data_IF_242198067749
#
_entry.id   IF_242198067749
#
_cell.length_a   1.000
_cell.length_b   1.000
_cell.length_c   1.000
_cell.angle_alpha   90.00
_cell.angle_beta   90.00
_cell.angle_gamma   90.00
#
_symmetry.space_group_name_H-M   'P 1'
#
loop_
_entity.id
_entity.type
_entity.pdbx_description
1 polymer ?
#
# COMPACT_ATOMS: atom_id res chain seq x y z
N UNK A 1 -43.52 -25.91 -19.74
CA UNK A 1 -43.42 -25.38 -21.16
C UNK A 1 -41.94 -24.92 -21.15
N UNK A 2 -40.94 -25.79 -21.62
CA UNK A 2 -39.20 -26.20 -22.10
C UNK A 2 -39.55 -25.23 -23.25
N UNK A 3 -38.20 -24.19 -23.55
CA UNK A 3 -37.44 -23.93 -24.49
C UNK A 3 -36.17 -24.13 -24.65
N UNK A 4 -35.52 -24.94 -24.99
CA UNK A 4 -34.02 -25.11 -24.91
C UNK A 4 -33.44 -24.20 -26.59
N UNK A 5 -32.43 -23.67 -26.27
CA UNK A 5 -31.41 -23.37 -27.79
C UNK A 5 -31.36 -23.22 -28.96
N UNK A 6 -30.48 -21.80 -28.70
CA UNK A 6 -29.95 -21.85 -30.23
C UNK A 6 -28.70 -20.77 -30.10
N UNK A 7 -27.61 -20.89 -30.07
CA UNK A 7 -26.22 -20.27 -30.49
C UNK A 7 -26.44 -20.18 -31.72
N UNK A 8 -26.44 -19.25 -32.31
CA UNK A 8 -25.65 -18.29 -33.75
C UNK A 8 -24.42 -17.85 -33.72
N UNK A 9 -23.26 -18.49 -34.68
CA UNK A 9 -22.48 -18.38 -35.04
C UNK A 9 -22.10 -17.46 -36.46
N UNK A 10 -21.61 -16.26 -36.55
CA UNK A 10 -21.35 -15.89 -37.91
C UNK A 10 -20.20 -15.86 -38.56
N UNK A 11 -19.68 -16.31 -39.88
CA UNK A 11 -18.57 -16.02 -40.62
C UNK A 11 -18.06 -15.18 -40.87
N UNK A 12 -16.82 -15.22 -39.86
CA UNK A 12 -15.93 -13.74 -40.77
C UNK A 12 -14.51 -14.37 -39.94
N UNK A 13 -13.61 -14.29 -41.20
CA UNK A 13 -12.23 -14.78 -40.37
C UNK A 13 -11.47 -16.15 -40.89
N UNK A 14 -11.61 -16.67 -42.61
CA UNK A 14 -10.93 -17.35 -42.64
C UNK A 14 -9.63 -16.78 -43.52
N UNK A 15 -8.65 -17.55 -42.91
CA UNK A 15 -7.27 -17.65 -43.33
C UNK A 15 -6.04 -16.53 -42.63
N UNK A 16 -5.12 -17.80 -41.92
CA UNK A 16 -3.58 -17.77 -42.07
C UNK A 16 -3.32 -18.76 -41.01
N UNK A 17 -2.87 -19.93 -42.07
CA UNK A 17 -2.12 -21.28 -41.40
C UNK A 17 -0.57 -19.99 -41.45
N UNK A 18 -0.07 -21.30 -40.81
CA UNK A 18 1.01 -21.35 -40.26
C UNK A 18 1.93 -23.10 -39.81
N UNK A 19 2.08 -23.52 -40.33
CA UNK A 19 2.58 -25.05 -40.53
C UNK A 19 3.88 -25.27 -39.30
N UNK A 20 3.62 -26.51 -39.01
CA UNK A 20 4.87 -26.92 -37.65
C UNK A 20 5.26 -28.25 -38.70
N UNK A 21 6.85 -28.28 -38.41
CA UNK A 21 7.44 -29.47 -39.15
C UNK A 21 7.74 -30.52 -38.47
N UNK A 22 7.91 -31.83 -38.68
CA UNK A 22 7.92 -33.14 -37.29
C UNK A 22 9.16 -33.44 -36.95
N UNK A 23 8.97 -34.33 -35.88
CA UNK A 23 9.64 -35.37 -35.18
C UNK A 23 9.93 -36.63 -35.78
N UNK A 24 11.34 -36.81 -36.48
CA UNK A 24 11.58 -38.66 -36.50
C UNK A 24 12.87 -39.28 -35.57
N UNK A 25 12.39 -40.25 -35.37
CA UNK A 25 12.96 -41.81 -34.36
C UNK A 25 13.96 -41.99 -35.39
N UNK A 26 14.86 -42.60 -34.60
CA UNK A 26 16.16 -43.50 -35.28
C UNK A 26 15.71 -44.79 -36.04
N UNK A 27 16.60 -45.18 -36.98
CA UNK A 27 16.75 -46.85 -37.07
C UNK A 27 19.15 -46.80 -37.07
N UNK A 28 19.21 -48.23 -37.38
CA UNK A 28 20.20 -49.06 -36.57
C UNK A 28 21.29 -49.43 -37.61
N UNK A 29 22.00 -50.11 -37.13
CA UNK A 29 23.07 -51.07 -37.64
C UNK A 29 24.25 -50.93 -38.72
N UNK A 30 25.18 -51.58 -38.42
CA UNK A 30 26.80 -51.45 -39.10
C UNK A 30 26.72 -52.28 -40.52
N UNK A 31 28.20 -53.21 -40.47
CA UNK A 31 29.40 -52.56 -40.52
C UNK A 31 30.02 -52.69 -41.06
N UNK A 32 31.66 -52.99 -41.28
CA UNK A 32 32.76 -53.20 -41.57
C UNK A 32 34.01 -52.16 -42.42
N UNK A 33 35.47 -52.42 -42.01
CA UNK A 33 35.82 -51.77 -43.18
C UNK A 33 36.80 -53.18 -43.30
N UNK A 34 38.17 -52.95 -43.79
CA UNK A 34 39.46 -51.65 -44.39
C UNK A 34 39.55 -51.67 -45.70
N UNK A 35 40.95 -51.62 -46.20
CA UNK A 35 41.64 -50.25 -46.26
C UNK A 35 42.81 -50.20 -47.51
N UNK A 36 42.81 -49.03 -48.06
CA UNK A 36 44.64 -48.63 -48.85
C UNK A 36 44.64 -47.07 -48.78
N UNK A 37 46.19 -47.38 -48.22
CA UNK A 37 47.12 -46.09 -48.22
C UNK A 37 48.03 -45.90 -49.31
N UNK A 38 47.85 -44.69 -49.59
CA UNK A 38 49.29 -43.96 -50.49
C UNK A 38 49.90 -42.97 -49.73
N UNK A 39 51.19 -42.84 -49.86
CA UNK A 39 52.62 -42.30 -49.57
C UNK A 39 52.56 -41.36 -50.42
N UNK A 40 53.39 -40.38 -50.43
CA UNK A 40 55.09 -39.59 -51.16
C UNK A 40 54.84 -38.56 -50.73
N UNK A 41 55.64 -37.77 -50.15
CA UNK A 41 56.83 -37.40 -49.85
C UNK A 41 57.31 -35.59 -50.74
N UNK A 42 58.06 -34.91 -49.28
CA UNK A 42 58.79 -33.76 -49.96
C UNK A 42 58.48 -32.74 -49.01
N UNK A 43 59.58 -32.44 -47.82
CA UNK A 43 60.91 -31.61 -48.37
C UNK A 43 61.32 -30.70 -48.01
N UNK A 44 62.28 -29.99 -46.67
CA UNK A 44 62.86 -29.20 -46.43
C UNK A 44 62.38 -28.10 -45.89
N UNK A 45 62.50 -27.34 -44.83
CA UNK A 45 63.32 -25.74 -44.86
C UNK A 45 63.38 -25.35 -43.17
N UNK A 46 63.99 -25.09 -42.42
CA UNK A 46 64.66 -23.82 -42.24
C UNK A 46 63.79 -23.42 -40.83
N UNK A 47 64.41 -23.68 -39.41
CA UNK A 47 65.22 -23.09 -38.31
C UNK A 47 64.41 -21.61 -37.65
N UNK A 48 64.04 -21.83 -36.45
CA UNK A 48 64.01 -20.98 -35.33
C UNK A 48 63.02 -20.09 -34.31
N UNK A 49 63.30 -20.15 -33.20
CA UNK A 49 62.78 -19.45 -32.66
C UNK A 49 61.42 -19.31 -32.14
N UNK A 50 60.95 -19.46 -30.59
CA UNK A 50 60.31 -19.31 -29.65
C UNK A 50 58.67 -19.44 -30.13
N UNK A 51 57.89 -20.00 -29.55
CA UNK A 51 56.67 -19.90 -28.74
C UNK A 51 55.93 -20.76 -27.57
N UNK A 52 55.77 -20.38 -26.06
CA UNK A 52 56.18 -21.11 -25.16
C UNK A 52 54.09 -21.83 -25.65
N UNK A 53 53.86 -23.27 -25.41
CA UNK A 53 52.52 -23.47 -24.53
C UNK A 53 52.94 -25.46 -24.15
N UNK A 54 52.85 -25.48 -22.58
CA UNK A 54 51.79 -25.88 -22.07
C UNK A 54 51.63 -27.67 -22.11
N UNK A 55 51.94 -28.73 -21.26
CA UNK A 55 51.73 -29.81 -20.53
C UNK A 55 51.65 -29.70 -19.11
N UNK A 56 50.62 -29.23 -18.64
CA UNK A 56 50.65 -29.66 -17.34
C UNK A 56 49.40 -30.09 -17.03
N UNK A 57 48.81 -31.72 -16.63
CA UNK A 57 47.67 -32.84 -16.23
C UNK A 57 46.12 -32.28 -15.67
N UNK A 58 45.38 -32.40 -16.55
CA UNK A 58 44.09 -32.53 -16.34
C UNK A 58 43.56 -33.69 -15.77
N UNK A 59 43.50 -33.93 -14.59
CA UNK A 59 42.85 -35.41 -13.51
C UNK A 59 41.85 -34.40 -12.35
N UNK A 60 42.31 -33.32 -12.28
CA UNK A 60 41.70 -33.41 -11.32
C UNK A 60 40.71 -31.89 -10.34
N UNK A 61 40.51 -31.25 -11.51
CA UNK A 61 39.98 -29.81 -11.11
C UNK A 61 38.37 -30.19 -11.54
N UNK A 62 37.78 -31.18 -11.74
CA UNK A 62 35.95 -31.09 -12.23
C UNK A 62 35.27 -31.84 -10.67
N UNK A 63 35.73 -32.20 -9.56
CA UNK A 63 34.82 -32.71 -8.68
C UNK A 63 34.75 -30.68 -7.77
N UNK A 64 35.54 -30.32 -7.53
CA UNK A 64 35.95 -28.77 -6.55
C UNK A 64 34.30 -28.04 -7.05
N UNK A 65 33.77 -28.04 -8.32
CA UNK A 65 32.94 -27.04 -8.42
C UNK A 65 31.32 -27.38 -8.35
N UNK A 66 31.31 -28.74 -8.62
CA UNK A 66 29.73 -29.14 -8.18
C UNK A 66 29.74 -29.47 -6.78
N UNK A 67 30.70 -29.73 -5.83
CA UNK A 67 30.57 -29.66 -4.14
C UNK A 67 30.42 -28.41 -3.67
N UNK A 68 30.97 -27.28 -4.37
CA UNK A 68 31.13 -26.27 -3.90
C UNK A 68 29.83 -25.14 -4.36
N UNK A 69 29.10 -25.91 -5.57
CA UNK A 69 27.64 -25.62 -6.29
C UNK A 69 26.83 -26.37 -5.11
N UNK A 70 26.67 -27.53 -4.69
CA UNK A 70 25.59 -28.58 -3.64
C UNK A 70 26.01 -27.65 -1.94
N UNK A 71 27.04 -27.26 -2.00
CA UNK A 71 27.38 -26.82 -0.47
C UNK A 71 27.18 -25.53 -0.21
N UNK A 72 26.84 -24.53 -1.37
CA UNK A 72 26.31 -23.56 -1.11
C UNK A 72 24.85 -23.56 -1.45
N UNK A 73 24.40 -24.25 -2.24
CA UNK A 73 22.59 -24.15 -2.17
C UNK A 73 22.43 -25.26 -1.23
N UNK A 74 22.61 -26.20 -0.61
CA UNK A 74 22.45 -26.84 0.38
C UNK A 74 22.52 -25.67 2.09
N UNK A 75 23.66 -25.38 2.02
CA UNK A 75 23.98 -24.23 3.03
C UNK A 75 22.51 -23.25 2.63
N UNK A 76 22.74 -22.51 1.86
CA UNK A 76 21.15 -21.44 1.73
C UNK A 76 19.80 -22.39 1.94
N UNK A 77 19.77 -23.71 1.44
CA UNK A 77 18.44 -24.40 2.09
C UNK A 77 18.62 -24.46 3.35
N UNK A 78 19.65 -24.64 4.09
CA UNK A 78 19.46 -25.13 5.45
C UNK A 78 19.40 -23.47 6.02
N UNK A 79 19.94 -22.53 5.72
CA UNK A 79 19.76 -20.82 5.91
C UNK A 79 18.28 -20.96 5.81
N UNK A 80 17.68 -21.20 4.66
CA UNK A 80 16.10 -20.69 4.68
C UNK A 80 15.52 -21.55 5.16
N UNK A 81 15.86 -23.07 5.59
CA UNK A 81 15.03 -23.78 6.75
C UNK A 81 15.28 -23.20 8.00
N UNK A 82 16.35 -22.96 8.42
CA UNK A 82 16.69 -22.38 10.09
C UNK A 82 15.94 -20.87 10.02
N UNK A 83 15.97 -19.95 8.60
CA UNK A 83 15.12 -19.06 9.13
C UNK A 83 14.12 -18.90 9.24
N UNK A 84 13.10 -20.39 7.99
CA UNK A 84 11.82 -20.36 8.11
C UNK A 84 11.38 -21.12 9.56
N UNK A 85 12.58 -21.56 10.23
CA UNK A 85 12.05 -22.72 11.41
C UNK A 85 11.66 -21.47 12.65
N UNK A 86 12.91 -20.45 12.75
CA UNK A 86 12.53 -18.99 13.42
C UNK A 86 11.37 -18.39 13.15
N UNK A 87 11.28 -18.10 12.12
CA UNK A 87 9.78 -17.41 11.59
C UNK A 87 9.01 -18.05 12.07
N UNK A 88 8.51 -19.37 12.25
CA UNK A 88 7.41 -20.31 12.86
C UNK A 88 7.05 -20.18 14.16
N UNK A 89 8.58 -20.06 14.41
CA UNK A 89 8.53 -19.91 16.18
C UNK A 89 8.26 -18.61 16.15
N UNK A 90 8.13 -17.55 15.77
CA UNK A 90 7.76 -16.33 16.14
C UNK A 90 6.36 -15.79 15.95
N UNK A 91 6.32 -16.49 14.86
CA UNK A 91 4.25 -16.29 14.16
C UNK A 91 3.69 -16.81 15.40
N UNK A 92 3.93 -18.16 15.94
CA UNK A 92 3.27 -18.88 16.90
C UNK A 92 3.41 -18.26 17.97
N UNK A 93 5.01 -17.28 18.98
CA UNK A 93 4.85 -16.73 19.66
C UNK A 93 3.70 -15.31 19.75
N UNK A 94 3.70 -14.78 18.90
CA UNK A 94 2.74 -13.27 17.83
C UNK A 94 1.91 -14.23 18.44
N UNK A 95 1.29 -15.11 17.37
CA UNK A 95 -0.61 -14.77 17.63
C UNK A 95 -0.83 -15.62 18.99
N UNK A 96 0.43 -16.41 19.43
CA UNK A 96 -0.52 -16.61 21.45
C UNK A 96 -0.86 -15.74 21.43
N UNK A 97 0.46 -14.56 21.85
CA UNK A 97 0.39 -13.30 22.58
C UNK A 97 -1.04 -12.69 22.27
N UNK A 98 -1.63 -12.76 20.53
CA UNK A 98 -2.54 -11.95 20.39
C UNK A 98 -3.92 -12.82 20.73
N UNK A 99 -4.13 -14.17 20.50
CA UNK A 99 -4.93 -15.53 21.09
C UNK A 99 -5.20 -14.87 22.88
N UNK A 100 -4.30 -14.47 23.46
CA UNK A 100 -4.27 -14.68 24.44
C UNK A 100 -5.02 -13.33 25.15
N UNK A 101 -4.81 -12.00 24.27
CA UNK A 101 -5.20 -10.63 24.50
C UNK A 101 -6.57 -10.52 24.19
N UNK A 102 -6.63 -11.20 23.02
CA UNK A 102 -8.21 -10.69 22.57
C UNK A 102 -9.21 -11.94 22.71
N UNK A 103 -8.89 -13.41 23.31
CA UNK A 103 -9.27 -14.48 23.29
C UNK A 103 -9.29 -15.33 21.78
N UNK A 104 -10.65 -16.54 21.76
CA UNK A 104 -10.50 -16.75 20.01
C UNK A 104 -10.91 -16.18 19.06
N UNK A 105 -10.45 -16.34 18.03
CA UNK A 105 -10.57 -16.37 16.52
C UNK A 105 -12.05 -16.21 16.02
N UNK A 106 -12.20 -16.13 15.19
CA UNK A 106 -14.04 -16.09 14.63
C UNK A 106 -13.47 -17.09 13.82
N UNK A 107 -14.03 -18.09 13.87
CA UNK A 107 -14.21 -19.61 12.81
C UNK A 107 -14.25 -19.48 11.53
N UNK A 108 -15.26 -18.63 10.92
CA UNK A 108 -16.01 -17.91 9.83
C UNK A 108 -15.01 -17.31 9.16
N UNK A 109 -13.49 -17.25 8.99
CA UNK A 109 -12.58 -16.08 8.80
C UNK A 109 -11.29 -17.32 8.21
N UNK A 110 -11.52 -18.25 9.03
CA UNK A 110 -10.06 -19.38 9.21
C UNK A 110 -9.98 -19.83 8.10
N UNK A 111 -8.37 -19.60 7.29
CA UNK A 111 -8.24 -20.33 6.26
C UNK A 111 -8.19 -18.89 5.24
N UNK A 112 -8.85 -17.56 5.19
CA UNK A 112 -8.81 -16.45 4.30
C UNK A 112 -7.50 -16.10 3.96
N UNK A 113 -7.43 -15.64 2.86
CA UNK A 113 -5.86 -15.00 2.87
C UNK A 113 -4.98 -13.99 3.51
N UNK A 114 -4.00 -14.27 4.12
CA UNK A 114 -3.44 -13.36 5.30
C UNK A 114 -4.38 -13.38 6.89
N UNK A 115 -5.11 -14.08 7.13
CA UNK A 115 -6.08 -13.77 8.08
C UNK A 115 -5.03 -15.13 8.90
N UNK A 116 -4.79 -16.30 8.32
CA UNK A 116 -4.45 -17.42 9.33
C UNK A 116 -3.12 -16.90 10.66
N UNK A 117 -2.59 -16.03 9.82
CA UNK A 117 -0.81 -15.13 10.54
C UNK A 117 -0.83 -14.18 10.69
N UNK A 118 -0.70 -13.50 11.48
CA UNK A 118 -0.42 -11.84 11.79
C UNK A 118 1.14 -11.65 11.31
N UNK A 119 1.84 -12.34 10.46
CA UNK A 119 3.38 -12.34 10.13
C UNK A 119 3.19 -11.77 8.91
N UNK A 120 2.57 -11.93 7.76
CA UNK A 120 2.28 -11.66 6.24
C UNK A 120 1.92 -9.71 6.63
N UNK A 121 1.02 -9.85 7.61
CA UNK A 121 0.26 -8.27 7.60
C UNK A 121 1.66 -7.17 8.13
N UNK A 122 2.61 -7.37 9.13
CA UNK A 122 3.74 -7.03 9.83
C UNK A 122 4.82 -6.78 8.86
N UNK A 123 4.63 -8.03 7.90
CA UNK A 123 5.98 -7.75 7.23
C UNK A 123 5.82 -6.67 6.06
N UNK A 124 4.51 -6.83 5.43
CA UNK A 124 4.02 -5.95 4.47
C UNK A 124 3.89 -4.69 5.07
N UNK A 125 3.96 -4.55 6.46
CA UNK A 125 3.98 -3.27 6.82
C UNK A 125 5.37 -2.72 7.07
N UNK A 126 6.34 -3.41 7.23
CA UNK A 126 7.77 -3.14 7.54
C UNK A 126 8.25 -2.80 6.29
N UNK A 127 7.81 -3.81 5.03
CA UNK A 127 8.44 -3.44 3.67
C UNK A 127 8.08 -2.18 3.33
N UNK A 128 6.24 -1.82 3.17
CA UNK A 128 6.04 -0.25 3.05
C UNK A 128 7.10 0.74 3.94
N UNK A 129 7.31 0.53 4.95
CA UNK A 129 7.81 1.46 5.89
C UNK A 129 9.19 1.99 4.97
N UNK A 130 10.31 0.20 4.86
CA UNK A 130 11.24 0.41 4.57
C UNK A 130 11.30 1.26 2.81
N UNK A 131 10.36 1.06 2.44
CA UNK A 131 10.33 1.21 0.46
C UNK A 131 9.82 2.43 0.62
N UNK A 132 9.29 3.59 1.82
CA UNK A 132 9.30 5.05 2.05
C UNK A 132 10.78 5.41 1.87
N UNK A 133 11.81 4.76 3.20
CA UNK A 133 13.17 5.81 3.51
C UNK A 133 14.07 5.22 2.47
N UNK A 134 13.70 3.82 1.79
CA UNK A 134 14.97 3.34 0.49
C UNK A 134 14.43 4.12 -0.61
N UNK A 135 13.17 4.10 -0.80
CA UNK A 135 12.86 5.32 -2.31
C UNK A 135 13.58 6.83 -2.31
N UNK A 136 13.01 7.14 -1.12
CA UNK A 136 13.37 8.90 -0.95
C UNK A 136 15.04 8.48 -1.15
N UNK A 137 15.78 7.54 -0.16
CA UNK A 137 17.34 7.77 -0.44
C UNK A 137 17.66 7.44 -2.15
N UNK A 138 16.73 6.63 -2.66
CA UNK A 138 17.10 6.21 -4.39
C UNK A 138 16.67 7.48 -5.29
N UNK A 139 15.44 8.10 -4.84
CA UNK A 139 14.85 8.86 -5.66
C UNK A 139 15.81 10.87 -5.67
N UNK A 140 16.80 10.65 -4.38
CA UNK A 140 17.63 11.53 -4.37
C UNK A 140 18.33 12.62 -5.50
N UNK A 141 18.92 11.62 -6.15
CA UNK A 141 20.15 12.16 -7.00
C UNK A 141 19.11 11.71 -8.61
N UNK A 142 17.74 11.21 -8.47
CA UNK A 142 17.12 11.54 -9.97
C UNK A 142 16.44 12.47 -10.10
N UNK A 143 15.42 12.54 -11.18
CA UNK A 143 14.42 13.18 -11.39
C UNK A 143 13.24 12.38 -10.93
N UNK A 144 11.81 13.41 -11.15
CA UNK A 144 10.26 12.69 -10.93
C UNK A 144 10.05 11.73 -12.25
N UNK A 145 9.36 11.18 -11.29
CA UNK A 145 9.15 10.04 -12.55
C UNK A 145 7.34 10.45 -12.83
N UNK A 146 7.36 10.35 -14.54
CA UNK A 146 6.16 11.23 -15.34
C UNK A 146 4.74 10.02 -15.37
N UNK A 147 4.27 9.28 -14.01
CA UNK A 147 3.86 7.97 -13.63
C UNK A 147 2.18 8.48 -14.26
N UNK A 148 1.79 9.14 -15.02
CA UNK A 148 0.61 10.01 -15.39
C UNK A 148 -0.33 8.91 -15.70
N UNK A 149 0.33 8.17 -16.49
CA UNK A 149 -1.16 6.99 -16.88
C UNK A 149 -1.47 5.73 -15.87
N UNK A 150 -0.52 5.41 -15.55
CA UNK A 150 -0.58 4.47 -14.26
C UNK A 150 -1.03 5.01 -12.80
N UNK A 151 -0.95 6.36 -13.00
CA UNK A 151 -2.01 7.03 -11.56
C UNK A 151 -3.31 6.90 -12.29
N UNK A 152 -3.73 7.25 -13.26
CA UNK A 152 -4.96 7.10 -13.77
C UNK A 152 -5.83 5.73 -13.55
N UNK A 153 -5.00 4.89 -13.74
CA UNK A 153 -5.87 3.41 -14.00
C UNK A 153 -5.78 3.35 -12.49
N UNK A 154 -4.64 3.42 -11.67
CA UNK A 154 -4.69 3.12 -10.31
C UNK A 154 -6.02 3.45 -9.39
N UNK A 155 -6.13 5.05 -9.33
CA UNK A 155 -6.71 5.82 -8.85
C UNK A 155 -8.86 5.55 -9.44
N UNK A 156 -8.42 5.06 -10.55
CA UNK A 156 -9.95 4.57 -11.17
C UNK A 156 -9.94 2.99 -10.89
N UNK A 157 -8.95 2.24 -10.53
CA UNK A 157 -9.76 0.90 -9.71
C UNK A 157 -9.83 0.65 -8.46
N UNK A 158 -8.93 1.84 -7.83
CA UNK A 158 -9.22 2.06 -6.44
C UNK A 158 -10.79 2.67 -6.35
N UNK A 159 -11.44 3.86 -6.73
CA UNK A 159 -12.49 4.04 -7.07
C UNK A 159 -13.48 3.13 -7.42
N UNK A 160 -13.38 1.89 -8.08
CA UNK A 160 -14.21 0.74 -8.87
C UNK A 160 -14.27 -0.03 -7.61
N UNK A 161 -12.95 -0.33 -6.71
CA UNK A 161 -13.28 -1.53 -5.71
C UNK A 161 -13.86 -0.57 -4.64
N UNK A 162 -13.66 0.72 -4.22
CA UNK A 162 -14.75 1.58 -3.14
C UNK A 162 -15.94 1.51 -3.74
N UNK A 163 -16.33 1.60 -5.03
CA UNK A 163 -17.61 1.30 -5.43
C UNK A 163 -18.11 0.21 -4.85
N UNK A 164 -17.70 -1.16 -5.31
CA UNK A 164 -18.05 -2.41 -4.99
C UNK A 164 -18.30 -2.33 -3.72
N UNK A 165 -16.88 -2.15 -2.79
CA UNK A 165 -17.31 -2.25 -1.52
C UNK A 165 -18.30 -1.77 -1.14
N UNK A 166 -18.86 -0.77 -1.01
CA UNK A 166 -19.79 0.40 -0.75
C UNK A 166 -21.19 -0.19 -1.33
N UNK A 167 -21.28 -1.05 -2.37
CA UNK A 167 -22.60 -1.42 -3.11
C UNK A 167 -23.11 -2.25 -2.26
N UNK A 168 -21.91 -3.69 -2.06
CA UNK A 168 -21.90 -4.73 -1.38
C UNK A 168 -22.34 -4.78 0.19
N UNK A 169 -21.80 -3.82 0.93
CA UNK A 169 -21.90 -3.82 2.06
C UNK A 169 -23.25 -3.31 2.23
N UNK A 170 -23.79 -2.21 1.81
CA UNK A 170 -25.72 -1.59 1.62
C UNK A 170 -26.14 -2.52 1.14
N UNK A 171 -26.32 -3.42 0.20
CA UNK A 171 -26.81 -4.61 -0.15
C UNK A 171 -26.70 -5.80 1.03
N UNK A 172 -25.74 -6.27 1.33
CA UNK A 172 -25.78 -6.87 2.46
C UNK A 172 -26.38 -6.69 4.10
N UNK A 173 -26.17 -5.57 4.35
CA UNK A 173 -27.07 -5.09 5.63
C UNK A 173 -28.40 -4.80 5.05
N UNK A 174 -28.39 -4.35 4.26
CA UNK A 174 -30.31 -4.20 4.05
C UNK A 174 -30.76 -5.37 3.91
N UNK A 175 -30.61 -6.31 2.98
CA UNK A 175 -30.90 -7.52 2.67
C UNK A 175 -31.18 -8.79 4.24
N UNK A 176 -29.98 -8.40 5.02
CA UNK A 176 -29.68 -9.27 5.89
C UNK A 176 -30.48 -8.46 7.40
N UNK A 177 -31.27 -7.46 7.20
CA UNK A 177 -32.47 -6.80 8.05
C UNK A 177 -31.20 -6.43 9.26
N UNK A 178 -30.15 -5.77 8.55
CA UNK A 178 -28.92 -5.18 9.75
C UNK A 178 -29.88 -3.73 11.06
N UNK A 179 -29.45 -4.14 12.11
CA UNK A 179 -30.00 -3.39 13.24
C UNK A 179 -28.77 -2.17 12.95
N UNK A 180 -28.85 -0.82 12.37
CA UNK A 180 -28.42 0.19 12.17
C UNK A 180 -28.01 1.20 13.58
N UNK A 181 -28.21 0.84 14.43
CA UNK A 181 -27.90 0.80 15.79
C UNK A 181 -26.99 0.47 16.78
N UNK A 182 -27.39 -0.82 16.82
CA UNK A 182 -26.17 -2.12 17.44
C UNK A 182 -26.52 -3.09 16.69
N UNK A 183 -25.41 -3.78 16.23
CA UNK A 183 -25.58 -5.22 15.64
C UNK A 183 -25.10 -6.38 15.91
N UNK A 184 -25.15 -7.67 16.22
CA UNK A 184 -23.97 -8.47 16.65
C UNK A 184 -23.50 -9.05 15.79
N UNK A 185 -22.40 -9.98 16.21
CA UNK A 185 -21.47 -10.85 14.92
C UNK A 185 -22.45 -12.29 14.98
N UNK A 186 -23.55 -12.41 15.38
CA UNK A 186 -24.24 -13.83 14.70
C UNK A 186 -25.67 -13.76 14.35
N UNK A 187 -26.58 -12.73 13.88
CA UNK A 187 -28.11 -12.20 14.64
C UNK A 187 -28.24 -12.35 13.03
N UNK A 188 -27.52 -12.57 11.92
CA UNK A 188 -27.95 -11.97 10.19
C UNK A 188 -27.45 -12.99 9.49
N UNK A 189 -27.02 -14.60 9.99
CA UNK A 189 -26.64 -15.39 9.55
C UNK A 189 -25.83 -15.70 8.19
N UNK A 190 -25.95 -16.05 6.87
CA UNK A 190 -25.54 -15.49 5.61
C UNK A 190 -25.21 -14.26 5.11
N UNK A 191 -26.02 -13.03 6.05
CA UNK A 191 -25.55 -11.85 5.54
C UNK A 191 -24.48 -11.51 6.35
N UNK A 192 -23.98 -11.97 7.48
CA UNK A 192 -22.85 -11.55 8.40
C UNK A 192 -21.58 -12.11 7.29
N UNK A 193 -22.08 -13.68 6.93
CA UNK A 193 -20.53 -13.82 6.11
C UNK A 193 -20.09 -13.21 4.50
N UNK A 194 -21.64 -12.29 4.03
CA UNK A 194 -21.41 -11.77 2.77
C UNK A 194 -20.50 -10.36 3.50
N UNK A 195 -21.03 -9.63 4.40
CA UNK A 195 -20.70 -8.75 5.27
C UNK A 195 -18.70 -8.64 5.34
N UNK A 196 -18.78 -10.05 6.02
CA UNK A 196 -16.74 -10.30 6.03
C UNK A 196 -16.50 -10.32 4.45
N UNK A 197 -16.60 -11.17 3.77
CA UNK A 197 -16.34 -11.58 2.65
C UNK A 197 -16.42 -9.74 2.23
N UNK A 198 -16.84 -9.52 2.51
CA UNK A 198 -16.37 -7.40 1.61
C UNK A 198 -15.47 -6.59 2.86
N UNK A 199 -15.71 -6.72 3.88
CA UNK A 199 -14.33 -6.35 4.79
C UNK A 199 -13.03 -7.19 4.71
N UNK A 200 -13.40 -8.45 4.36
CA UNK A 200 -11.83 -8.98 4.04
C UNK A 200 -10.90 -8.08 2.70
N UNK A 201 -12.20 -7.80 1.48
CA UNK A 201 -11.74 -7.07 0.43
C UNK A 201 -11.43 -5.65 0.87
N UNK A 202 -12.19 -5.10 1.86
CA UNK A 202 -11.79 -3.47 2.72
C UNK A 202 -10.34 -3.69 3.30
N UNK A 203 -9.73 -4.46 3.98
CA UNK A 203 -8.55 -5.16 4.57
C UNK A 203 -7.96 -4.90 3.37
N UNK A 204 -7.92 -6.12 1.98
CA UNK A 204 -6.91 -6.22 1.48
C UNK A 204 -6.74 -4.74 0.68
N UNK A 205 -7.66 -3.80 0.35
CA UNK A 205 -7.84 -2.55 0.30
C UNK A 205 -6.52 -1.61 0.75
N UNK A 206 -6.53 -1.93 2.03
CA UNK A 206 -5.62 -0.73 2.41
C UNK A 206 -4.02 -1.16 2.35
N UNK A 207 -3.95 -2.41 1.89
CA UNK A 207 -2.47 -3.23 0.88
C UNK A 207 -2.22 -2.65 -0.21
N UNK A 208 -3.44 -2.19 -1.11
CA UNK A 208 -3.15 -1.98 -2.28
C UNK A 208 -2.91 -0.57 -2.45
N UNK A 209 -3.34 0.36 -0.94
CA UNK A 209 -3.38 1.89 -0.78
C UNK A 209 -2.11 1.98 -0.45
N UNK A 210 -1.55 1.43 0.14
CA UNK A 210 0.34 1.30 0.40
C UNK A 210 1.10 2.24 -0.89
N UNK A 211 0.76 1.68 -2.23
CA UNK A 211 1.25 1.87 -3.21
C UNK A 211 0.94 3.96 -3.38
N UNK A 212 0.02 4.33 -2.86
CA UNK A 212 -0.17 5.76 -2.62
C UNK A 212 0.94 6.61 -2.29
N UNK A 213 1.42 5.78 -1.30
CA UNK A 213 2.50 6.42 -0.64
C UNK A 213 4.15 6.62 -1.50
N UNK A 214 3.91 4.92 -2.10
CA UNK A 214 5.12 4.64 -3.06
C UNK A 214 5.00 5.61 -4.61
N UNK A 215 3.90 5.72 -4.90
CA UNK A 215 3.81 6.81 -6.00
C UNK A 215 3.84 8.94 -5.66
N UNK A 216 3.92 8.79 -4.22
CA UNK A 216 4.55 10.24 -3.66
C UNK A 216 6.01 9.89 -3.87
N UNK A 217 6.62 8.95 -3.46
CA UNK A 217 8.14 8.94 -3.51
C UNK A 217 8.38 9.00 -4.77
N UNK A 218 8.16 8.45 -5.66
CA UNK A 218 8.74 8.11 -7.05
C UNK A 218 8.35 9.39 -8.04
N UNK A 219 7.17 10.22 -7.50
CA UNK A 219 7.06 11.43 -8.00
C UNK A 219 7.90 12.85 -7.72
N UNK A 220 8.57 11.79 -6.16
CA UNK A 220 9.22 13.68 -5.49
C UNK A 220 8.12 14.30 -4.94
N UNK A 221 6.70 13.66 -4.21
CA UNK A 221 6.04 14.57 -3.82
C UNK A 221 6.03 14.42 -2.12
N UNK A 222 7.52 14.61 -1.35
CA UNK A 222 7.37 14.22 -0.10
C UNK A 222 6.76 14.93 0.67
N UNK A 223 6.26 16.23 0.39
CA UNK A 223 5.26 17.12 1.43
C UNK A 223 4.19 16.62 1.57
N UNK A 224 3.84 15.39 0.98
CA UNK A 224 2.15 14.64 0.77
C UNK A 224 2.51 14.08 1.89
N UNK A 225 3.40 13.01 2.03
CA UNK A 225 4.37 12.07 2.89
C UNK A 225 4.09 12.46 4.40
N UNK A 226 2.63 12.92 5.32
CA UNK A 226 3.02 13.66 6.28
C UNK A 226 2.64 12.55 7.66
N UNK A 227 2.93 12.90 8.40
CA UNK A 227 3.16 12.08 9.68
C UNK A 227 1.52 11.40 9.72
N UNK A 228 0.66 12.36 9.76
CA UNK A 228 -0.80 11.44 9.52
C UNK A 228 -1.07 10.96 8.40
N UNK A 229 -0.11 11.10 6.96
CA UNK A 229 -0.88 9.85 6.25
C UNK A 229 -0.02 8.58 6.62
N UNK A 230 1.16 8.69 7.34
CA UNK A 230 1.76 7.65 7.27
C UNK A 230 1.15 6.56 8.20
N UNK A 231 1.40 7.27 9.25
CA UNK A 231 0.33 7.05 10.57
C UNK A 231 -0.67 6.26 10.52
N UNK A 232 -1.83 6.68 9.50
CA UNK A 232 -3.46 6.06 9.06
C UNK A 232 -3.00 5.01 7.92
N UNK A 233 -2.03 4.93 7.22
CA UNK A 233 -1.78 3.84 6.71
C UNK A 233 -1.42 2.76 7.15
N UNK A 234 -0.12 3.00 7.95
CA UNK A 234 0.39 1.81 8.68
C UNK A 234 -0.43 0.99 10.14
N UNK A 235 -1.39 2.08 10.37
CA UNK A 235 -2.40 1.52 11.50
C UNK A 235 -3.48 1.24 11.10
N UNK A 236 -3.81 1.85 9.91
CA UNK A 236 -5.37 1.01 9.05
C UNK A 236 -5.00 -0.58 9.12
N UNK A 237 -3.88 -0.61 8.69
CA UNK A 237 -3.95 -2.27 7.63
C UNK A 237 -3.76 -3.55 8.98
N UNK A 238 -2.87 -2.85 9.78
CA UNK A 238 -2.59 -3.40 10.92
C UNK A 238 -3.96 -3.76 11.93
N UNK A 239 -4.47 -2.49 12.17
CA UNK A 239 -6.15 -2.92 12.50
C UNK A 239 -6.96 -3.88 12.02
N UNK A 240 -7.27 -3.45 10.94
CA UNK A 240 -8.27 -4.16 10.17
C UNK A 240 -8.51 -6.00 9.98
N UNK A 241 -6.82 -6.48 10.17
CA UNK A 241 -5.88 -7.58 10.47
C UNK A 241 -6.46 -7.93 12.11
N UNK A 242 -6.86 -6.83 13.08
CA UNK A 242 -7.45 -7.85 13.92
C UNK A 242 -8.87 -7.84 14.28
N UNK A 243 -9.66 -6.60 13.30
CA UNK A 243 -10.75 -6.75 13.29
C UNK A 243 -11.42 -7.59 12.37
N UNK A 244 -10.70 -8.36 11.27
CA UNK A 244 -11.58 -9.55 10.55
C UNK A 244 -11.46 -10.89 11.44
N UNK A 245 -9.88 -10.80 12.47
CA UNK A 245 -9.77 -12.05 13.35
C UNK A 245 -10.49 -12.12 14.28
N UNK A 246 -11.40 -11.29 14.68
CA UNK A 246 -12.03 -10.98 16.25
C UNK A 246 -13.60 -10.68 15.94
N UNK A 247 -13.92 -9.90 15.07
CA UNK A 247 -15.00 -9.18 15.16
C UNK A 247 -15.67 -8.95 13.04
N UNK A 248 -15.56 -9.81 12.61
CA UNK A 248 -15.85 -9.74 11.14
C UNK A 248 -16.87 -9.46 10.36
N UNK A 249 -17.89 -9.03 11.38
CA UNK A 249 -19.63 -8.38 11.06
C UNK A 249 -19.70 -7.25 11.81
N UNK A 250 -21.08 -7.35 12.02
CA UNK A 250 -21.99 -6.74 13.29
C UNK A 250 -21.24 -5.41 12.78
N UNK A 251 -21.32 -4.29 14.08
CA UNK A 251 -21.07 -3.11 14.16
C UNK A 251 -20.06 -3.00 13.48
N UNK A 252 -19.13 -3.46 13.08
CA UNK A 252 -17.62 -3.00 12.60
C UNK A 252 -18.33 -2.41 10.72
N UNK A 253 -19.29 -3.06 10.26
CA UNK A 253 -19.41 -2.54 9.07
C UNK A 253 -19.45 -1.09 8.67
N UNK A 254 -20.39 -0.17 9.73
CA UNK A 254 -20.25 1.30 9.31
C UNK A 254 -19.21 2.13 8.67
N UNK A 255 -18.22 1.66 9.81
CA UNK A 255 -16.90 2.84 9.21
C UNK A 255 -16.38 2.47 7.65
N UNK A 256 -16.48 0.96 7.72
CA UNK A 256 -16.00 0.58 6.05
C UNK A 256 -16.75 1.12 4.79
N UNK A 257 -18.40 1.21 5.14
CA UNK A 257 -19.25 1.57 4.35
C UNK A 257 -19.03 3.34 4.42
N UNK A 258 -18.77 4.18 5.40
CA UNK A 258 -18.69 5.52 4.84
C UNK A 258 -17.28 6.16 4.67
N UNK A 259 -16.31 4.92 4.99
CA UNK A 259 -14.92 4.99 4.08
C UNK A 259 -15.05 4.71 2.88
N UNK A 260 -15.63 3.62 2.25
CA UNK A 260 -15.63 3.38 0.59
C UNK A 260 -16.20 4.68 0.21
N UNK A 261 -17.38 5.00 0.40
CA UNK A 261 -17.71 6.20 -0.17
C UNK A 261 -17.00 7.25 0.08
N UNK A 262 -16.62 7.86 0.74
CA UNK A 262 -15.64 8.77 1.13
C UNK A 262 -14.25 8.58 0.15
N UNK A 263 -13.65 7.11 -0.14
CA UNK A 263 -12.84 7.04 -0.89
C UNK A 263 -13.06 6.89 -2.39
N UNK A 264 -14.20 6.57 -2.66
CA UNK A 264 -14.97 7.20 -4.12
C UNK A 264 -14.76 8.00 -4.34
N UNK A 265 -15.16 9.63 -3.89
CA UNK A 265 -14.72 10.67 -3.82
C UNK A 265 -13.24 11.18 -3.78
N UNK A 266 -12.70 10.70 -3.29
CA UNK A 266 -11.12 11.07 -2.99
C UNK A 266 -10.55 10.83 -4.28
N UNK A 267 -9.93 9.32 -4.64
CA UNK A 267 -10.08 8.78 -5.35
C UNK A 267 -10.16 9.04 -6.84
N UNK A 268 -11.66 9.60 -7.15
CA UNK A 268 -11.71 9.82 -7.79
C UNK A 268 -11.65 11.85 -8.24
N UNK A 269 -11.59 12.49 -7.47
CA UNK A 269 -10.68 13.34 -7.07
C UNK A 269 -9.10 13.46 -7.86
N UNK A 270 -8.63 12.83 -6.88
CA UNK A 270 -6.95 12.28 -6.99
C UNK A 270 -6.56 11.50 -9.17
N UNK A 271 -7.86 10.53 -9.45
CA UNK A 271 -7.93 10.45 -10.90
C UNK A 271 -7.86 12.03 -11.66
N UNK A 272 -8.71 12.31 -11.21
CA UNK A 272 -9.13 14.15 -12.28
C UNK A 272 -8.11 14.61 -12.28
N UNK A 273 -7.23 14.96 -11.36
CA UNK A 273 -6.04 16.02 -10.93
C UNK A 273 -4.49 15.55 -11.41
N UNK A 274 -4.83 14.01 -12.48
CA UNK A 274 -3.81 13.70 -12.96
C UNK A 274 -3.49 14.62 -14.14
N UNK A 275 -4.79 14.61 -14.79
CA UNK A 275 -5.29 15.45 -15.87
C UNK A 275 -4.93 17.38 -16.00
N UNK A 276 -4.47 18.13 -16.73
CA UNK A 276 -4.13 19.02 -16.56
C UNK A 276 -5.41 20.00 -16.46
N UNK A 277 -6.30 19.43 -17.97
CA UNK A 277 -6.83 20.18 -18.07
C UNK A 277 -8.47 20.30 -16.94
N UNK A 278 -8.03 19.35 -15.93
CA UNK A 278 -9.23 19.25 -15.15
C UNK A 278 -8.94 20.12 -14.08
N UNK A 279 -7.89 20.41 -13.85
CA UNK A 279 -7.22 21.16 -12.31
C UNK A 279 -8.09 22.63 -12.38
N UNK A 280 -8.57 23.19 -12.98
CA UNK A 280 -9.73 24.19 -13.08
C UNK A 280 -10.56 24.20 -12.00
N UNK A 281 -11.35 22.46 -12.48
CA UNK A 281 -13.11 22.28 -12.01
C UNK A 281 -12.77 21.74 -10.77
N UNK A 282 -11.57 21.72 -10.37
CA UNK A 282 -11.28 20.79 -8.46
C UNK A 282 -11.11 21.38 -7.71
N UNK A 283 -11.97 22.53 -7.65
CA UNK A 283 -11.97 24.18 -6.58
C UNK A 283 -12.88 23.18 -5.09
N UNK A 284 -13.57 22.00 -5.38
CA UNK A 284 -13.98 21.11 -4.31
C UNK A 284 -13.36 20.30 -3.34
N UNK A 285 -11.57 20.41 -3.59
CA UNK A 285 -10.87 19.70 -2.07
C UNK A 285 -10.69 20.24 -0.82
N UNK A 286 -11.63 21.46 -0.91
CA UNK A 286 -11.54 21.45 0.98
C UNK A 286 -13.23 20.78 1.51
N UNK A 287 -14.28 20.54 0.46
CA UNK A 287 -15.26 19.92 1.04
C UNK A 287 -14.83 18.35 0.99
N UNK A 288 -14.09 17.75 0.07
CA UNK A 288 -13.17 16.52 0.70
C UNK A 288 -13.21 16.08 2.11
N UNK A 289 -11.94 17.19 2.39
CA UNK A 289 -12.03 16.82 3.95
C UNK A 289 -12.40 17.46 4.88
N UNK A 290 -13.42 18.52 4.63
CA UNK A 290 -14.98 18.25 5.61
C UNK A 290 -15.37 17.26 5.69
N UNK A 291 -15.93 16.58 4.42
CA UNK A 291 -16.50 15.14 4.20
C UNK A 291 -16.04 13.77 4.99
N UNK A 292 -14.80 13.76 4.91
CA UNK A 292 -13.25 13.06 5.97
C UNK A 292 -13.60 13.15 7.67
N UNK A 293 -13.75 14.58 7.67
CA UNK A 293 -13.74 15.07 8.85
C UNK A 293 -15.42 14.32 9.83
N UNK A 294 -16.68 14.95 8.73
CA UNK A 294 -17.75 14.27 8.92
C UNK A 294 -17.75 12.79 9.51
N UNK A 295 -17.33 12.24 8.29
CA UNK A 295 -17.44 10.68 8.31
C UNK A 295 -16.96 9.80 9.76
N UNK A 296 -15.42 11.05 10.24
CA UNK A 296 -14.94 10.48 11.85
C UNK A 296 -15.99 10.87 12.88
N UNK A 297 -16.84 11.69 12.68
CA UNK A 297 -17.93 12.09 13.49
C UNK A 297 -18.76 11.09 13.33
N UNK A 298 -19.65 10.50 12.35
CA UNK A 298 -20.59 9.74 12.20
C UNK A 298 -20.43 8.73 12.61
N UNK A 299 -18.94 7.88 12.36
CA UNK A 299 -18.43 6.65 12.52
C UNK A 299 -18.54 6.56 14.12
N UNK A 300 -17.80 7.64 15.28
CA UNK A 300 -18.04 7.55 16.53
C UNK A 300 -19.32 7.77 16.93
N UNK A 301 -19.95 8.59 16.93
CA UNK A 301 -21.35 8.67 17.24
C UNK A 301 -22.60 7.14 16.84
N UNK A 302 -22.07 6.58 15.60
CA UNK A 302 -22.45 5.18 15.50
C UNK A 302 -21.94 3.92 16.26
N UNK A 303 -20.89 4.42 16.75
CA UNK A 303 -19.86 3.23 17.57
C UNK A 303 -20.82 3.83 19.38
N UNK A 304 -20.56 5.08 19.70
CA UNK A 304 -21.11 5.25 21.08
C UNK A 304 -22.75 4.86 21.19
N UNK A 305 -23.39 4.59 20.27
CA UNK A 305 -25.01 4.18 20.15
C UNK A 305 -25.10 3.20 20.65
N UNK A 306 -23.97 1.81 20.23
CA UNK A 306 -24.09 0.65 20.54
C UNK A 306 -23.58 0.47 21.98
N UNK A 307 -22.16 1.40 21.98
CA UNK A 307 -22.23 1.45 23.44
C UNK A 307 -23.29 1.44 24.59
N UNK A 308 -24.03 2.80 24.31
CA UNK A 308 -25.20 2.92 25.20
C UNK A 308 -26.05 2.02 25.27
N UNK A 309 -26.74 1.48 23.95
CA UNK A 309 -27.71 0.42 24.00
C UNK A 309 -26.86 -1.10 23.59
N UNK A 310 -26.71 -1.57 24.31
CA UNK A 310 -25.68 -2.65 24.01
C UNK A 310 -26.59 -3.90 23.24
N UNK A 311 -25.94 -4.48 22.41
CA UNK A 311 -26.72 -5.42 21.70
C UNK A 311 -25.60 -6.38 21.64
N UNK A 312 -24.84 -6.94 22.46
CA UNK A 312 -23.90 -8.48 22.47
C UNK A 312 -22.84 -7.91 22.19
N UNK A 313 -22.03 -6.75 21.34
CA UNK A 313 -21.10 -6.37 20.33
C UNK A 313 -19.65 -6.41 21.67
N UNK A 314 -18.74 -6.89 21.41
CA UNK A 314 -17.56 -6.35 22.67
C UNK A 314 -17.04 -5.49 22.49
N UNK A 315 -17.77 -4.91 24.18
CA UNK A 315 -17.13 -3.65 24.62
C UNK A 315 -15.85 -2.64 24.70
N UNK A 316 -15.04 -3.77 24.50
CA UNK A 316 -13.42 -3.27 24.34
C UNK A 316 -13.30 -2.86 22.71
N UNK A 317 -13.73 -3.66 22.31
CA UNK A 317 -13.65 -3.28 20.55
C UNK A 317 -14.47 -1.65 20.17
N UNK A 318 -15.58 -1.97 20.99
CA UNK A 318 -16.19 -0.50 20.64
C UNK A 318 -15.47 0.71 21.59
N UNK A 319 -14.72 0.91 22.39
CA UNK A 319 -13.87 1.87 22.79
C UNK A 319 -13.02 2.09 21.99
N UNK A 320 -11.88 0.84 22.03
CA UNK A 320 -10.80 0.85 21.28
C UNK A 320 -11.19 1.51 19.78
N UNK A 321 -12.01 1.46 18.87
CA UNK A 321 -12.69 2.12 17.37
C UNK A 321 -12.97 3.08 18.34
N UNK A 322 -13.26 3.77 19.16
CA UNK A 322 -13.84 5.23 19.56
C UNK A 322 -12.75 6.10 20.13
N UNK A 323 -11.52 5.44 20.67
CA UNK A 323 -10.28 5.70 21.09
C UNK A 323 -9.31 6.20 19.60
N UNK A 324 -9.77 5.36 18.51
CA UNK A 324 -8.61 5.47 17.67
C UNK A 324 -8.93 6.27 16.42
N UNK A 325 -10.57 6.59 16.28
CA UNK A 325 -10.91 7.26 15.30
C UNK A 325 -11.09 8.92 16.21
N UNK A 326 -11.09 9.09 17.58
CA UNK A 326 -10.78 10.37 18.15
C UNK A 326 -9.06 11.09 17.41
N UNK A 327 -8.30 9.83 17.88
CA UNK A 327 -6.50 10.24 17.32
C UNK A 327 -6.88 10.72 16.10
N UNK A 328 -7.59 9.92 14.87
CA UNK A 328 -7.79 10.62 13.64
C UNK A 328 -8.67 11.95 13.42
N UNK A 329 -9.40 12.32 14.01
CA UNK A 329 -10.35 13.44 14.07
C UNK A 329 -9.09 14.63 14.44
N UNK A 330 -8.47 14.50 15.64
CA UNK A 330 -7.54 15.30 15.96
C UNK A 330 -6.23 15.47 15.27
N UNK A 331 -5.54 14.33 14.56
CA UNK A 331 -4.94 14.70 13.28
C UNK A 331 -5.32 15.43 11.84
N UNK A 332 -6.61 15.22 11.75
CA UNK A 332 -7.63 15.57 10.39
C UNK A 332 -7.52 17.13 10.36
N UNK A 333 -7.99 17.07 12.13
CA UNK A 333 -8.40 18.59 12.26
C UNK A 333 -6.96 19.65 12.75
N UNK A 334 -5.81 19.14 13.09
CA UNK A 334 -5.11 19.95 12.66
C UNK A 334 -4.27 20.05 11.36
N UNK A 335 -4.49 18.53 10.76
CA UNK A 335 -3.93 19.13 9.34
C UNK A 335 -5.45 20.55 8.81
N UNK A 336 -6.24 19.93 8.88
CA UNK A 336 -7.29 21.28 7.89
C UNK A 336 -7.07 22.49 8.48
N UNK A 337 -6.95 22.80 9.88
CA UNK A 337 -6.40 24.53 10.08
C UNK A 337 -5.34 24.85 9.71
N UNK A 338 -4.43 24.16 9.89
CA UNK A 338 -2.69 24.56 9.27
C UNK A 338 -3.13 24.76 7.50
N UNK A 339 -3.81 23.81 6.94
CA UNK A 339 -4.15 23.53 5.30
C UNK A 339 -5.07 25.13 5.16
N UNK A 340 -6.17 25.45 5.54
CA UNK A 340 -7.26 26.29 5.29
C UNK A 340 -7.67 27.39 6.18
N UNK A 341 -7.18 27.42 7.03
CA UNK A 341 -7.44 28.23 8.37
C UNK A 341 -6.46 29.14 8.67
N UNK A 342 -5.06 29.12 8.58
CA UNK A 342 -3.70 29.91 8.35
C UNK A 342 -3.73 30.88 6.79
N UNK A 343 -5.16 31.79 7.11
CA UNK A 343 -4.02 33.07 6.30
C UNK A 343 -2.78 33.69 6.85
N UNK A 344 -2.16 33.54 6.02
CA UNK A 344 -0.43 34.65 6.53
C UNK A 344 -1.14 35.75 7.22
N UNK A 345 -1.23 35.84 8.41
CA UNK A 345 -0.85 37.18 9.02
C UNK A 345 -0.35 37.99 7.94
N UNK A 346 -1.11 39.36 7.16
CA UNK A 346 -0.89 40.08 6.11
C UNK A 346 0.41 40.83 7.81
N UNK A 347 1.97 41.68 6.94
CA UNK A 347 2.64 41.78 7.81
C UNK A 347 1.90 43.18 8.49
N UNK A 348 1.32 43.97 8.12
CA UNK A 348 0.87 45.13 8.69
C UNK A 348 -0.05 44.50 10.19
N UNK A 349 -0.01 43.21 10.54
CA UNK A 349 -0.90 42.87 11.63
C UNK A 349 -0.07 42.31 12.79
N UNK A 350 1.67 42.01 12.10
CA UNK A 350 2.91 42.10 13.85
C UNK A 350 3.31 43.24 13.68
N UNK A 351 3.36 44.30 12.73
CA UNK A 351 3.54 45.74 13.38
C UNK A 351 2.44 46.17 14.18
N UNK A 352 1.12 46.39 14.25
CA UNK A 352 0.18 46.84 14.89
C UNK A 352 0.46 45.56 16.43
N UNK A 353 1.30 45.03 16.85
CA UNK A 353 0.90 43.94 17.59
C UNK A 353 2.54 44.20 18.46
N UNK A 354 3.67 44.50 17.67
CA UNK A 354 4.90 45.20 18.16
C UNK A 354 4.85 46.67 18.57
N UNK A 355 3.68 47.47 18.41
CA UNK A 355 3.79 48.82 18.48
C UNK A 355 2.74 48.88 20.09
N UNK A 356 2.76 47.84 20.68
CA UNK A 356 1.47 47.99 22.31
C UNK A 356 2.07 47.29 23.30
N UNK A 357 2.78 46.57 23.13
CA UNK A 357 4.00 46.17 24.45
C UNK A 357 5.09 47.07 25.03
N UNK A 358 4.61 47.97 26.43
CA UNK A 358 5.91 47.88 27.65
C UNK A 358 5.93 49.86 27.35
N UNK A 359 5.15 50.45 28.11
CA UNK A 359 5.43 51.80 29.00
C UNK A 359 6.05 50.89 30.98
N UNK A 360 7.01 51.04 31.01
CA UNK A 360 7.32 50.69 32.52
C UNK A 360 8.70 51.30 33.00
N UNK A 361 8.65 52.94 33.33
CA UNK A 361 9.68 52.80 34.56
C UNK A 361 10.90 53.46 33.85
N UNK A 362 10.91 55.07 34.45
CA UNK A 362 12.33 55.64 34.75
C UNK A 362 13.64 55.71 33.90
N UNK A 363 13.93 57.06 33.58
CA UNK A 363 15.17 57.45 34.54
C UNK A 363 15.11 58.97 34.78
N UNK A 364 15.32 59.45 35.80
CA UNK A 364 15.54 60.78 36.34
C UNK A 364 16.82 60.98 35.99
N UNK A 365 17.09 62.06 36.10
CA UNK A 365 17.60 63.53 35.50
C UNK A 365 17.89 64.66 34.02
N UNK A 366 17.36 65.75 34.14
CA UNK A 366 17.84 67.17 34.44
C UNK A 366 18.48 67.33 32.51
N UNK A 367 17.85 67.89 31.65
CA UNK A 367 17.94 69.68 32.19
C UNK A 367 17.46 70.03 30.61
N UNK A 368 16.68 71.68 30.80
CA UNK A 368 17.44 72.89 29.83
C UNK A 368 16.40 72.34 28.45
N UNK A 369 14.75 72.87 28.08
CA UNK A 369 14.64 74.22 26.96
C UNK A 369 15.32 74.35 25.81
N UNK A 370 14.78 74.49 24.51
CA UNK A 370 14.66 76.22 24.06
C UNK A 370 14.20 75.53 22.26
N UNK A 371 12.93 75.73 22.13
CA UNK A 371 12.58 76.56 20.95
C UNK A 371 13.49 76.18 19.23
N UNK A 372 12.34 76.10 18.08
CA UNK A 372 12.63 76.91 16.78
C UNK A 372 11.75 75.51 15.67
N UNK A 373 10.65 75.87 14.61
CA UNK A 373 10.56 76.69 13.77
C UNK A 373 11.97 76.22 12.51
N UNK A 374 11.44 75.24 11.70
CA UNK A 374 10.38 75.47 10.75
C UNK A 374 10.76 75.21 9.17
N UNK A 375 9.66 75.05 8.24
CA UNK A 375 9.89 74.54 7.08
C UNK A 375 10.58 73.70 6.90
N UNK A 376 10.71 73.04 4.99
CA UNK A 376 9.56 73.74 4.12
C UNK A 376 9.79 72.61 2.87
N UNK A 377 8.75 72.10 2.23
CA UNK A 377 8.76 71.53 0.66
C UNK A 377 9.62 70.66 0.00
N UNK A 378 9.10 69.80 -0.33
CA UNK A 378 8.62 69.72 -1.92
C UNK A 378 10.14 68.51 -2.70
N UNK A 379 9.96 67.84 -3.24
CA UNK A 379 8.96 67.42 -4.50
C UNK A 379 8.26 66.11 -4.34
#
# INVERSE_FOLDING_TARGET
MSRETREQRDPRWSGLSYESPPVQEGSVEGPQQPPVVRKVTGAKGVSSVAYWKKRWNWSQTIHVPALMIYCETVGFSFFIYKMRDRLTIFDNEVNSFLDNMFGPRDARVRGWLMLDSYLPTFFLTVIYLLSIWLGNKYMKNRPALSLRGILIFYNLGITLLSLYMLVELILATWEGGYNLQCQNLVSAGEADIRVARVLWWYYFSKLIEFMDTIFFVLRKKTNQITFLHVYHHTSMFNIWWCVLNWIPCGQSFFGPTLNSFIHILMYSYYGLSVIPSMHKYLWWKKYLTQAQLIQFVLTISHTLSAVVIPCGFPFGCLIFQSSYMLTLVILFLNFYVRTYRKKPLTQESKEKLAGKEVTNGFPKVHFTEANGIGDKKAL
#
